data_IF_545507434274
#
_entry.id   IF_545507434274
#
_cell.length_a   1.000
_cell.length_b   1.000
_cell.length_c   1.000
_cell.angle_alpha   90.00
_cell.angle_beta   90.00
_cell.angle_gamma   90.00
#
_symmetry.space_group_name_H-M   'P 1'
#
loop_
_entity.id
_entity.type
_entity.pdbx_description
1 polymer ?
#
# COMPACT_ATOMS: atom_id res chain seq x y z
N UNK A 1 -1.32 -13.66 -1.69
CA UNK A 1 -2.85 -12.70 -1.84
C UNK A 1 -3.14 -11.60 -2.47
N UNK A 2 -2.64 -10.58 -2.77
CA UNK A 2 -2.65 -9.68 -3.02
C UNK A 2 -3.20 -10.32 -4.66
N UNK A 3 -2.79 -11.23 -5.79
CA UNK A 3 -3.08 -11.80 -6.56
C UNK A 3 -4.57 -12.46 -6.43
N UNK A 4 -4.88 -13.32 -5.78
CA UNK A 4 -5.92 -14.13 -5.74
C UNK A 4 -7.07 -12.94 -4.74
N UNK A 5 -6.57 -11.85 -4.60
CA UNK A 5 -7.72 -10.97 -4.06
C UNK A 5 -8.27 -10.08 -5.54
N UNK A 6 -7.51 -10.26 -6.32
CA UNK A 6 -7.51 -9.19 -8.03
C UNK A 6 -8.18 -10.46 -8.45
N UNK A 7 -8.37 -11.31 -8.47
CA UNK A 7 -8.96 -12.50 -9.16
C UNK A 7 -10.41 -12.87 -8.33
N UNK A 8 -10.47 -13.22 -7.99
CA UNK A 8 -11.65 -12.73 -6.39
C UNK A 8 -12.78 -11.86 -6.77
N UNK A 9 -12.02 -9.96 -6.16
CA UNK A 9 -12.79 -9.09 -7.01
C UNK A 9 -13.02 -9.02 -8.26
N UNK A 10 -12.21 -9.67 -9.14
CA UNK A 10 -12.79 -9.48 -10.71
C UNK A 10 -13.75 -10.71 -11.03
N UNK A 11 -13.57 -11.25 -10.60
CA UNK A 11 -15.01 -12.74 -10.61
C UNK A 11 -16.01 -11.65 -10.06
N UNK A 12 -16.37 -11.91 -8.56
CA UNK A 12 -17.58 -10.88 -8.22
C UNK A 12 -17.98 -9.76 -8.80
N UNK A 13 -17.02 -8.74 -9.46
CA UNK A 13 -17.46 -7.28 -10.13
C UNK A 13 -18.07 -8.02 -11.61
N UNK A 14 -18.00 -9.35 -12.16
CA UNK A 14 -17.91 -9.42 -13.30
C UNK A 14 -19.53 -9.99 -13.12
N UNK A 15 -19.91 -11.06 -11.99
CA UNK A 15 -21.06 -11.44 -11.15
C UNK A 15 -21.76 -10.15 -10.59
N UNK A 16 -21.35 -9.21 -10.68
CA UNK A 16 -22.32 -7.75 -9.82
C UNK A 16 -22.70 -8.32 -9.20
N UNK A 17 -21.91 -8.72 -7.84
CA UNK A 17 -21.80 -9.18 -6.45
C UNK A 17 -20.85 -7.89 -6.06
N UNK A 18 -21.27 -6.64 -6.13
CA UNK A 18 -20.36 -5.84 -5.42
C UNK A 18 -19.79 -5.52 -3.84
N UNK A 19 -20.87 -5.98 -3.16
CA UNK A 19 -20.51 -6.46 -1.65
C UNK A 19 -19.77 -7.35 -1.30
N UNK A 20 -19.27 -8.29 -2.28
CA UNK A 20 -18.02 -9.29 -2.01
C UNK A 20 -16.91 -8.89 -2.14
N UNK A 21 -16.80 -7.93 -3.00
CA UNK A 21 -15.54 -7.00 -2.89
C UNK A 21 -15.06 -6.82 -1.79
N UNK A 22 -16.08 -5.66 -0.62
CA UNK A 22 -15.59 -5.42 0.48
C UNK A 22 -15.37 -6.70 1.75
N UNK A 23 -16.11 -7.64 1.53
CA UNK A 23 -15.53 -8.90 2.01
C UNK A 23 -14.35 -9.66 1.61
N UNK A 24 -13.61 -9.59 0.92
CA UNK A 24 -12.90 -10.45 0.04
C UNK A 24 -11.35 -9.03 0.64
N UNK A 25 -11.75 -7.90 0.73
CA UNK A 25 -10.78 -6.70 0.91
C UNK A 25 -10.19 -6.89 2.38
N UNK A 26 -11.66 -7.34 2.90
CA UNK A 26 -11.78 -6.91 4.61
C UNK A 26 -10.42 -8.72 4.99
N UNK A 27 -11.32 -9.63 4.53
CA UNK A 27 -10.82 -10.94 4.70
C UNK A 27 -9.06 -10.94 3.87
N UNK A 28 -8.58 -10.24 3.02
CA UNK A 28 -7.09 -10.43 2.28
C UNK A 28 -6.13 -8.94 3.88
N UNK A 29 -7.04 -8.40 4.33
CA UNK A 29 -6.39 -7.57 5.03
C UNK A 29 -6.25 -8.21 6.31
N UNK A 30 -6.80 -9.19 7.07
CA UNK A 30 -6.59 -9.87 8.15
C UNK A 30 -4.78 -10.75 8.33
N UNK A 31 -5.32 -11.72 6.76
CA UNK A 31 -4.21 -12.08 6.08
C UNK A 31 -3.06 -11.75 6.08
N UNK A 32 -2.72 -10.55 5.76
CA UNK A 32 -1.88 -9.49 5.19
C UNK A 32 -1.30 -9.32 6.31
N UNK A 33 -2.09 -8.70 7.16
CA UNK A 33 -1.60 -8.12 8.65
C UNK A 33 -0.81 -9.40 9.72
N UNK A 34 -1.50 -10.74 9.65
CA UNK A 34 -0.98 -11.49 10.15
C UNK A 34 0.73 -12.03 9.84
N UNK A 35 0.63 -11.96 8.30
CA UNK A 35 1.58 -12.20 7.85
C UNK A 35 2.41 -11.06 8.33
N UNK A 36 2.06 -9.77 7.97
CA UNK A 36 3.41 -8.75 8.32
C UNK A 36 3.80 -8.85 9.78
N UNK A 37 2.97 -9.39 10.54
CA UNK A 37 3.71 -9.40 12.35
C UNK A 37 4.42 -10.61 12.22
N UNK A 38 4.42 -11.90 11.26
CA UNK A 38 5.33 -12.92 11.16
C UNK A 38 6.98 -12.65 10.39
N UNK A 39 6.68 -11.67 10.03
CA UNK A 39 7.81 -10.83 8.95
C UNK A 39 8.37 -10.15 9.58
N UNK A 40 7.74 -9.13 10.76
CA UNK A 40 8.68 -8.66 12.03
C UNK A 40 9.46 -8.57 12.45
N UNK A 41 10.17 -9.61 12.67
CA UNK A 41 11.46 -10.60 13.64
C UNK A 41 12.82 -9.93 12.66
N UNK A 42 12.55 -10.23 11.02
CA UNK A 42 13.98 -10.13 9.95
C UNK A 42 13.97 -8.46 10.11
N UNK A 43 13.00 -7.61 10.43
CA UNK A 43 12.77 -6.08 10.24
C UNK A 43 13.58 -5.62 11.58
N UNK A 44 13.74 -6.15 12.91
CA UNK A 44 13.62 -5.66 14.10
C UNK A 44 15.77 -6.22 14.01
N UNK A 45 15.94 -7.74 13.63
CA UNK A 45 16.96 -8.22 13.74
C UNK A 45 17.96 -8.06 12.64
N UNK A 46 17.69 -7.20 11.55
CA UNK A 46 18.03 -6.82 10.47
C UNK A 46 19.87 -6.57 10.70
N UNK A 47 20.36 -6.12 11.93
CA UNK A 47 21.61 -5.84 12.15
C UNK A 47 22.51 -7.39 12.42
N UNK A 48 21.94 -8.08 13.33
CA UNK A 48 22.55 -9.23 13.71
C UNK A 48 22.36 -10.37 12.41
N UNK A 49 20.98 -10.47 12.10
CA UNK A 49 21.25 -11.22 10.77
C UNK A 49 22.42 -11.04 9.85
N UNK A 50 22.57 -9.65 9.19
CA UNK A 50 23.45 -8.86 8.24
C UNK A 50 24.83 -9.55 8.80
N UNK A 51 25.17 -9.48 10.14
CA UNK A 51 26.53 -9.80 10.86
C UNK A 51 26.65 -11.31 10.56
N UNK A 52 25.49 -12.40 11.03
CA UNK A 52 25.59 -13.75 10.24
C UNK A 52 25.41 -13.89 9.13
N UNK A 53 25.45 -13.54 8.30
CA UNK A 53 25.43 -13.34 7.12
C UNK A 53 26.90 -13.00 6.18
N UNK A 54 27.92 -12.81 7.32
CA UNK A 54 29.19 -11.95 6.91
C UNK A 54 29.60 -10.40 6.54
N UNK A 55 28.82 -9.56 7.01
CA UNK A 55 28.57 -8.19 6.68
C UNK A 55 29.16 -7.49 7.29
N UNK A 56 30.44 -6.45 7.09
CA UNK A 56 30.61 -6.07 7.95
C UNK A 56 29.86 -4.71 8.78
N UNK A 57 30.47 -4.88 9.94
CA UNK A 57 29.98 -4.55 11.47
C UNK A 57 28.72 -2.84 10.85
N UNK A 58 29.57 -1.82 10.21
CA UNK A 58 29.61 -0.80 9.50
C UNK A 58 28.06 -0.93 8.78
N UNK A 59 27.61 -1.66 7.63
CA UNK A 59 27.01 -2.25 6.58
C UNK A 59 25.85 -2.82 7.56
N UNK A 60 26.40 -3.78 8.60
CA UNK A 60 25.27 -4.27 9.46
C UNK A 60 24.25 -3.00 10.08
N UNK A 61 25.08 -2.29 10.61
CA UNK A 61 24.55 -1.61 11.87
C UNK A 61 23.59 -0.48 10.84
N UNK A 62 24.19 0.24 9.64
CA UNK A 62 23.06 0.72 8.48
C UNK A 62 21.84 -0.07 7.89
N UNK A 63 22.36 -1.55 7.70
CA UNK A 63 20.97 -1.68 7.44
C UNK A 63 19.98 -2.47 8.38
N UNK A 64 20.58 -2.27 9.61
CA UNK A 64 19.15 -2.38 10.89
C UNK A 64 18.69 -0.94 10.89
N UNK A 65 19.26 -0.14 11.05
CA UNK A 65 18.83 1.20 10.89
C UNK A 65 17.35 1.56 9.64
N UNK A 66 17.30 1.37 8.65
CA UNK A 66 16.78 1.02 7.70
C UNK A 66 15.69 0.31 7.46
N UNK A 67 16.13 -1.19 8.03
CA UNK A 67 15.35 -2.30 8.54
C UNK A 67 14.29 -1.77 9.46
N UNK A 68 14.64 -1.17 10.63
CA UNK A 68 13.47 -0.20 11.84
C UNK A 68 12.73 0.87 10.97
N UNK A 69 13.19 1.51 9.93
CA UNK A 69 12.13 2.52 8.89
C UNK A 69 11.06 1.64 8.12
N UNK A 70 11.62 0.62 7.70
CA UNK A 70 10.93 -0.11 7.05
C UNK A 70 9.84 -1.30 7.63
N UNK A 71 9.43 -1.44 8.86
CA UNK A 71 8.24 -1.58 9.53
C UNK A 71 7.34 -0.71 9.25
N UNK A 72 7.24 0.65 9.18
CA UNK A 72 6.23 1.23 9.09
C UNK A 72 5.42 1.17 7.11
N UNK A 73 6.96 1.04 6.25
CA UNK A 73 6.60 0.64 5.38
C UNK A 73 5.69 -1.20 4.86
N UNK A 74 6.36 -1.60 5.95
CA UNK A 74 5.68 -3.27 5.71
C UNK A 74 4.35 -2.99 6.11
N UNK A 75 3.89 -2.23 6.74
CA UNK A 75 2.34 -2.18 6.87
C UNK A 75 0.81 -1.31 5.80
N UNK A 76 1.97 -0.29 5.44
CA UNK A 76 1.79 0.13 4.40
C UNK A 76 1.39 -0.36 3.17
N UNK A 77 2.19 -1.82 3.09
CA UNK A 77 2.13 -2.54 1.79
C UNK A 77 0.75 -3.33 1.66
N UNK A 78 0.17 -3.51 2.64
CA UNK A 78 -1.27 -4.27 3.52
C UNK A 78 -2.39 -3.13 2.56
N UNK A 79 -2.31 -1.67 2.48
CA UNK A 79 -3.01 -0.95 1.94
C UNK A 79 -2.39 -0.78 0.68
N UNK A 80 -1.22 -1.13 0.17
CA UNK A 80 -1.05 -0.81 -1.08
C UNK A 80 -1.21 -1.50 -2.00
N UNK A 81 -1.34 -3.02 -1.78
CA UNK A 81 -1.47 -4.19 -2.59
C UNK A 81 -3.58 -4.59 -2.74
N UNK A 82 -3.89 -4.35 -1.55
CA UNK A 82 -5.02 -5.12 -1.50
C UNK A 82 -5.93 -3.80 -1.97
N UNK A 83 -5.94 -2.24 -2.24
CA UNK A 83 -6.57 -1.20 -1.92
C UNK A 83 -6.33 -1.05 -3.69
N UNK A 84 -5.31 -1.12 -3.92
CA UNK A 84 -4.76 -1.37 -5.89
C UNK A 84 -5.53 -2.79 -6.13
N UNK A 85 -5.47 -3.31 -5.73
CA UNK A 85 -6.45 -5.01 -6.64
C UNK A 85 -8.21 -4.65 -6.28
N UNK A 86 -8.48 -4.31 -5.10
CA UNK A 86 -9.65 -4.04 -5.30
C UNK A 86 -10.27 -2.62 -5.69
N UNK A 87 -9.54 -1.87 -6.79
CA UNK A 87 -9.54 -0.39 -7.14
C UNK A 87 -9.54 -1.05 -8.60
N UNK A 88 -8.40 -1.95 -8.59
CA UNK A 88 -8.25 -2.50 -10.82
C UNK A 88 -9.25 -3.08 -10.84
N UNK A 89 -9.81 -3.82 -9.98
CA UNK A 89 -10.51 -5.24 -10.48
C UNK A 89 -12.00 -4.19 -11.09
N UNK A 90 -12.15 -3.29 -10.46
CA UNK A 90 -13.47 -2.21 -10.88
C UNK A 90 -12.90 -1.37 -12.25
N UNK A 91 -11.96 -1.58 -13.01
CA UNK A 91 -11.47 -0.68 -13.93
C UNK A 91 -11.09 1.05 -13.41
N UNK A 92 -10.81 1.15 -11.81
CA UNK A 92 -10.53 2.52 -10.97
C UNK A 92 -9.06 2.60 -11.09
N UNK A 93 -8.52 2.88 -12.28
CA UNK A 93 -6.95 2.23 -12.35
C UNK A 93 -6.75 4.01 -12.07
N UNK A 94 -7.25 5.17 -12.49
CA UNK A 94 -7.30 6.82 -12.96
C UNK A 94 -6.67 6.95 -11.26
N UNK A 95 -7.36 6.82 -10.24
CA UNK A 95 -7.29 7.27 -8.96
C UNK A 95 -5.56 6.80 -8.60
N UNK A 96 -5.26 5.79 -8.66
CA UNK A 96 -3.99 4.97 -8.34
C UNK A 96 -2.56 5.84 -9.55
N UNK A 97 -3.06 6.08 -10.41
CA UNK A 97 -2.29 6.62 -11.43
C UNK A 97 -2.06 8.06 -11.15
N UNK A 98 -2.95 8.60 -10.69
CA UNK A 98 -3.07 10.37 -10.26
C UNK A 98 -2.08 9.93 -8.80
N UNK A 99 -2.66 9.37 -7.73
CA UNK A 99 -2.00 9.29 -6.38
C UNK A 99 -0.50 8.76 -6.49
N UNK A 100 -0.09 8.36 -7.45
CA UNK A 100 1.18 7.84 -7.64
C UNK A 100 2.34 8.88 -8.30
N UNK A 101 1.17 9.72 -9.50
CA UNK A 101 2.17 11.05 -10.23
C UNK A 101 2.25 11.52 -8.89
N UNK A 102 1.32 11.83 -7.77
CA UNK A 102 1.80 13.16 -7.51
C UNK A 102 2.52 12.69 -6.12
N UNK A 103 2.63 11.21 -5.76
CA UNK A 103 3.44 10.99 -4.76
C UNK A 103 4.93 11.26 -5.20
N UNK A 104 5.09 11.01 -6.15
CA UNK A 104 6.41 10.58 -7.02
C UNK A 104 6.93 12.21 -6.83
N UNK A 105 6.61 13.66 -7.32
CA UNK A 105 6.39 14.50 -6.81
C UNK A 105 7.10 14.67 -5.72
N UNK A 106 6.26 14.45 -4.86
CA UNK A 106 6.13 14.85 -3.27
C UNK A 106 7.54 14.14 -2.62
N UNK A 107 8.06 13.02 -3.34
CA UNK A 107 8.89 12.15 -2.43
C UNK A 107 10.11 12.32 -3.25
N UNK A 108 10.48 12.84 -4.61
CA UNK A 108 11.86 13.54 -5.82
C UNK A 108 11.87 15.00 -4.20
N UNK A 109 10.78 15.63 -3.86
CA UNK A 109 11.27 17.18 -3.27
C UNK A 109 11.25 16.88 -1.84
N UNK A 110 10.71 15.66 -1.29
CA UNK A 110 10.99 15.60 0.08
C UNK A 110 12.53 14.83 0.28
N UNK A 111 12.57 14.28 -0.45
CA UNK A 111 14.11 13.29 -0.75
C UNK A 111 15.29 14.19 -0.84
N UNK A 112 14.84 15.48 -2.18
CA UNK A 112 16.28 16.29 -1.80
C UNK A 112 15.85 17.28 -0.63
N UNK A 113 14.88 17.66 0.02
CA UNK A 113 15.05 18.57 1.10
C UNK A 113 15.34 17.56 2.40
N UNK A 114 15.27 16.84 2.21
CA UNK A 114 15.80 16.03 3.90
C UNK A 114 17.07 15.54 3.86
N UNK A 115 17.80 15.25 2.57
CA UNK A 115 19.49 14.74 1.89
C UNK A 115 19.95 15.87 2.54
N UNK A 116 19.67 16.40 1.15
CA UNK A 116 20.94 17.49 0.98
C UNK A 116 20.59 18.62 1.48
N UNK A 117 19.16 19.13 1.76
CA UNK A 117 18.87 20.55 2.47
C UNK A 117 19.30 20.70 3.87
N UNK A 118 18.66 19.57 4.43
CA UNK A 118 18.44 19.51 5.61
C UNK A 118 20.18 18.53 6.22
N UNK A 119 20.82 17.98 5.38
CA UNK A 119 21.87 16.36 5.93
C UNK A 119 21.26 15.88 6.50
N UNK A 120 19.83 15.33 6.61
CA UNK A 120 19.71 14.13 7.52
C UNK A 120 20.18 12.90 7.31
N UNK A 121 21.07 12.55 5.90
CA UNK A 121 21.60 11.50 5.63
C UNK A 121 20.23 10.14 5.30
N UNK A 122 20.45 9.46 5.90
CA UNK A 122 19.83 7.82 5.75
C UNK A 122 18.13 8.15 6.40
N UNK A 123 18.56 8.62 7.80
CA UNK A 123 17.21 9.24 7.94
C UNK A 123 16.23 9.83 7.47
N UNK A 124 17.04 10.65 7.06
CA UNK A 124 16.34 11.71 5.87
C UNK A 124 15.24 11.03 4.39
N UNK A 125 16.30 10.29 3.83
CA UNK A 125 16.02 9.47 2.73
C UNK A 125 14.92 8.59 3.37
N UNK A 126 14.89 7.83 4.78
CA UNK A 126 14.16 6.65 5.21
C UNK A 126 12.63 7.90 5.21
N UNK A 127 12.39 8.59 5.80
CA UNK A 127 11.27 9.25 6.52
C UNK A 127 10.36 9.89 5.03
N UNK A 128 11.54 10.01 3.77
CA UNK A 128 10.87 10.73 2.63
C UNK A 128 10.20 9.74 1.92
N UNK A 129 11.17 8.14 1.77
CA UNK A 129 10.31 7.26 1.32
C UNK A 129 9.07 6.02 2.45
N UNK A 130 8.86 6.31 3.46
CA UNK A 130 7.48 6.27 4.63
C UNK A 130 6.60 7.24 3.85
N UNK A 131 6.80 8.22 3.72
CA UNK A 131 5.86 9.37 2.94
C UNK A 131 5.41 8.89 2.27
N UNK A 132 6.40 7.89 1.19
CA UNK A 132 5.83 8.02 -0.12
C UNK A 132 4.81 7.00 -0.25
N UNK A 133 5.03 5.85 0.90
CA UNK A 133 4.13 4.66 1.07
C UNK A 133 3.00 4.96 1.33
N UNK A 134 2.95 6.07 2.18
CA UNK A 134 1.45 6.25 3.02
C UNK A 134 0.95 7.41 2.22
N UNK A 135 1.14 8.19 1.97
CA UNK A 135 0.46 9.25 0.81
C UNK A 135 -0.36 8.70 -0.31
N UNK A 136 -0.32 7.52 -0.72
CA UNK A 136 -1.13 6.87 -1.69
C UNK A 136 -1.74 5.88 -1.34
N UNK A 137 -1.39 5.57 -0.39
CA UNK A 137 -2.21 4.64 0.46
C UNK A 137 -3.22 5.03 1.71
N UNK A 138 -2.96 6.16 1.88
CA UNK A 138 -4.39 7.05 2.65
C UNK A 138 -5.26 7.50 1.77
N UNK A 139 -4.94 7.76 0.34
CA UNK A 139 -6.16 8.51 -0.71
C UNK A 139 -6.35 7.11 -0.74
N UNK A 140 -6.15 5.82 -1.28
CA UNK A 140 -6.87 5.01 -1.88
C UNK A 140 -7.65 4.51 -0.52
N UNK A 141 -7.05 4.05 0.35
CA UNK A 141 -8.03 3.81 1.55
C UNK A 141 -9.34 5.25 1.38
N UNK A 142 -9.26 6.23 1.61
CA UNK A 142 -10.39 6.85 1.55
C UNK A 142 -10.99 6.63 0.45
N UNK A 143 -10.67 6.55 -0.33
CA UNK A 143 -11.71 6.39 -1.83
C UNK A 143 -11.92 5.00 -1.97
N UNK A 144 -11.55 4.02 -1.27
CA UNK A 144 -12.12 2.54 -0.80
C UNK A 144 -13.29 2.71 -0.34
N UNK A 145 -13.22 3.33 0.81
CA UNK A 145 -14.16 3.38 1.69
C UNK A 145 -15.14 4.27 1.54
N UNK A 146 -15.02 5.38 0.74
CA UNK A 146 -16.35 6.01 -0.10
C UNK A 146 -16.97 5.11 -1.11
N UNK A 147 -16.29 4.58 -2.31
CA UNK A 147 -17.27 3.38 -2.73
C UNK A 147 -17.88 2.84 -2.19
N UNK A 148 -17.06 1.87 -0.93
CA UNK A 148 -17.95 1.36 0.03
C UNK A 148 -19.16 1.96 0.13
N UNK A 149 -19.35 2.91 1.00
CA UNK A 149 -20.27 4.24 1.42
C UNK A 149 -21.37 4.22 0.25
N UNK A 150 -20.70 4.61 -1.00
CA UNK A 150 -21.80 4.81 -1.86
C UNK A 150 -22.22 3.57 -2.64
N UNK A 151 -21.93 1.87 -2.27
CA UNK A 151 -22.38 0.50 -2.87
C UNK A 151 -23.44 0.53 -2.00
N UNK A 152 -23.81 0.71 -1.08
CA UNK A 152 -24.70 0.61 0.11
C UNK A 152 -26.12 1.29 -0.41
N UNK A 153 -25.96 2.47 -1.02
CA UNK A 153 -27.58 3.85 -1.04
C UNK A 153 -27.84 2.76 -2.00
N UNK A 154 -29.07 3.03 -1.92
CA UNK A 154 -30.46 2.05 -2.32
C UNK A 154 -30.02 2.34 -4.24
N UNK A 155 -29.56 3.36 -4.45
CA UNK A 155 -29.99 4.19 -5.73
C UNK A 155 -28.53 3.98 -7.06
N UNK A 156 -27.17 3.43 -6.01
CA UNK A 156 -25.94 3.46 -6.15
C UNK A 156 -26.15 2.34 -7.69
N UNK A 157 -26.64 1.72 -8.09
CA UNK A 157 -27.04 0.16 -8.67
C UNK A 157 -27.50 0.95 -10.46
N UNK A 158 -28.30 1.79 -10.18
CA UNK A 158 -29.01 2.45 -11.43
C UNK A 158 -28.02 3.14 -12.48
N UNK A 159 -27.06 4.21 -11.31
CA UNK A 159 -26.07 4.81 -12.55
C UNK A 159 -25.08 4.25 -12.60
N UNK A 160 -24.31 3.32 -12.27
CA UNK A 160 -23.57 2.06 -13.02
C UNK A 160 -23.86 1.50 -13.98
N UNK A 161 -24.97 0.60 -14.43
CA UNK A 161 -25.61 0.04 -15.37
C UNK A 161 -25.73 0.92 -16.43
N UNK A 162 -26.06 1.54 -16.47
CA UNK A 162 -26.50 3.31 -17.23
C UNK A 162 -25.00 3.33 -17.94
N UNK A 163 -24.03 3.71 -17.05
CA UNK A 163 -22.68 4.29 -18.03
C UNK A 163 -22.04 3.10 -18.53
N UNK A 164 -22.54 1.37 -18.98
CA UNK A 164 -21.58 0.67 -19.25
C UNK A 164 -22.80 0.45 -20.86
N UNK A 165 -23.70 0.69 -21.42
CA UNK A 165 -24.46 0.53 -22.26
C UNK A 165 -24.51 1.19 -24.02
N UNK A 166 -22.70 2.20 -23.54
CA UNK A 166 -22.31 3.09 -25.02
C UNK A 166 -21.18 2.84 -25.28
#
# INVERSE_FOLDING_TARGET
>A
MSSALGTLCGQSYGAKQYHMLGVYLQRSWIVMFVASIFLLPLFIFTTPILKLLGQSDSMAYIGGEVGRWLISTLFAFIVSFTCQMYLQSQSKNMIITYLAAVTIVIHIFLSWLLTLKYKLGISGAMLSTVFAFWIPNIGQLIYCVKLLMDSNKPNYKASTVSKRKV
#
